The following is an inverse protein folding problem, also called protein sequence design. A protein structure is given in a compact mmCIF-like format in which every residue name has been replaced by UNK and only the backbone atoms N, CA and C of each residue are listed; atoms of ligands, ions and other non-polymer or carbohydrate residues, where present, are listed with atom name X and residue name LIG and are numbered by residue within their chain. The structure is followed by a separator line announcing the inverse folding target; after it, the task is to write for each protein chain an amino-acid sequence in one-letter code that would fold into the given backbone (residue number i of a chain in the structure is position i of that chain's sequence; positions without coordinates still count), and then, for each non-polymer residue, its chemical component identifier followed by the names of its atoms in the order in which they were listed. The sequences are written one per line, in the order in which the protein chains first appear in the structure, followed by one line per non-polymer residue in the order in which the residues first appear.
data_IF_398637953619
#
_entry.id   IF_398637953619
#
_cell.length_a   1.000
_cell.length_b   1.000
_cell.length_c   1.000
_cell.angle_alpha   90.00
_cell.angle_beta   90.00
_cell.angle_gamma   90.00
#
_symmetry.space_group_name_H-M   'P 1'
#
loop_
_entity.id
_entity.type
_entity.pdbx_description
1 polymer ?
#
# COMPACT_ATOMS: atom_id res chain seq x y z
N UNK A 1 6.50 35.45 -33.12
CA UNK A 1 6.27 33.83 -32.92
C UNK A 1 4.85 33.96 -33.00
N UNK A 2 4.84 33.07 -33.84
CA UNK A 2 3.47 32.71 -34.20
C UNK A 2 2.80 31.54 -33.07
N UNK A 3 1.43 32.73 -33.38
CA UNK A 3 0.38 31.60 -32.16
C UNK A 3 0.10 30.15 -32.16
N UNK A 4 0.06 30.00 -33.45
CA UNK A 4 -0.07 28.38 -34.16
C UNK A 4 0.65 27.32 -33.48
N UNK A 5 2.11 28.50 -33.79
CA UNK A 5 3.47 27.13 -33.23
C UNK A 5 3.86 27.32 -31.63
N UNK A 6 3.04 27.93 -30.84
CA UNK A 6 3.11 28.20 -29.56
C UNK A 6 2.34 26.73 -28.56
N UNK A 7 1.03 26.91 -29.64
CA UNK A 7 0.00 26.21 -29.31
C UNK A 7 0.37 24.71 -29.37
N UNK A 8 1.04 24.58 -30.71
CA UNK A 8 1.55 23.27 -30.59
C UNK A 8 2.54 22.95 -30.23
N UNK A 9 3.65 23.82 -29.78
CA UNK A 9 4.57 23.30 -28.12
C UNK A 9 3.61 22.90 -27.11
N UNK A 10 2.77 23.88 -26.67
CA UNK A 10 2.41 23.41 -25.42
C UNK A 10 1.55 22.19 -25.27
N UNK A 11 1.05 21.71 -26.47
CA UNK A 11 0.18 20.81 -26.81
C UNK A 11 1.19 19.62 -26.94
N UNK A 12 2.33 19.62 -27.22
CA UNK A 12 3.44 17.97 -27.33
C UNK A 12 3.68 18.22 -25.78
N UNK A 13 3.82 19.23 -24.83
CA UNK A 13 4.20 19.22 -23.34
C UNK A 13 3.08 18.68 -22.83
N UNK A 14 1.79 19.12 -23.05
CA UNK A 14 0.19 18.10 -22.18
C UNK A 14 0.56 16.21 -22.46
N UNK A 15 1.13 16.07 -23.56
CA UNK A 15 1.05 14.91 -24.36
C UNK A 15 2.20 14.17 -23.34
N UNK A 16 3.54 14.63 -23.00
CA UNK A 16 4.56 14.10 -22.60
C UNK A 16 4.14 14.17 -21.16
N UNK A 17 3.94 15.11 -20.40
CA UNK A 17 3.36 15.01 -19.04
C UNK A 17 2.32 13.79 -18.95
N UNK A 18 1.74 13.76 -19.79
CA UNK A 18 0.09 12.79 -19.30
C UNK A 18 0.88 11.54 -19.36
N UNK A 19 1.98 11.27 -20.65
CA UNK A 19 2.18 10.10 -20.19
C UNK A 19 3.32 9.92 -19.42
N UNK A 20 4.36 10.50 -18.73
CA UNK A 20 4.83 10.71 -18.03
C UNK A 20 3.83 10.31 -16.69
N UNK A 21 2.81 10.97 -16.27
CA UNK A 21 1.93 10.42 -15.57
C UNK A 21 1.33 9.06 -15.41
N UNK A 22 0.82 8.42 -16.27
CA UNK A 22 0.44 7.21 -16.57
C UNK A 22 1.65 6.22 -16.53
N UNK A 23 2.70 6.71 -16.86
CA UNK A 23 3.42 5.91 -16.44
C UNK A 23 4.23 5.45 -14.81
N UNK A 24 4.02 7.15 -13.92
CA UNK A 24 4.48 6.53 -12.62
C UNK A 24 3.30 6.19 -12.10
N UNK A 25 1.84 6.07 -12.23
CA UNK A 25 0.79 5.56 -12.07
C UNK A 25 1.00 3.94 -12.23
N UNK A 26 1.60 3.64 -13.16
CA UNK A 26 1.57 2.07 -13.68
C UNK A 26 2.91 1.36 -12.24
N UNK A 27 4.23 2.59 -11.79
CA UNK A 27 5.14 1.75 -11.06
C UNK A 27 4.25 1.86 -9.60
N UNK A 28 3.42 2.82 -9.40
CA UNK A 28 2.94 2.62 -8.14
C UNK A 28 2.16 1.97 -7.92
N UNK A 29 1.34 0.85 -9.38
CA UNK A 29 0.22 0.11 -8.83
C UNK A 29 1.01 -1.23 -8.80
N UNK A 30 1.83 -1.67 -9.75
CA UNK A 30 3.29 -2.51 -9.55
C UNK A 30 3.49 -2.97 -8.31
N UNK A 31 4.01 -1.58 -7.53
CA UNK A 31 4.63 -1.59 -5.77
C UNK A 31 3.61 -1.94 -4.68
N UNK A 32 2.48 -1.57 -5.13
CA UNK A 32 0.81 -1.87 -4.26
C UNK A 32 0.64 -3.81 -5.01
N UNK A 33 0.72 -4.11 -6.02
CA UNK A 33 1.12 -5.60 -6.01
C UNK A 33 2.22 -6.40 -5.48
N UNK A 34 2.93 -5.75 -5.31
CA UNK A 34 4.15 -6.67 -4.37
C UNK A 34 3.75 -6.66 -2.63
N UNK A 35 2.13 -5.94 -1.86
CA UNK A 35 2.27 -5.64 -1.33
C UNK A 35 1.78 -7.22 -0.53
N UNK A 36 2.30 -8.50 -1.12
CA UNK A 36 2.33 -10.08 -0.24
C UNK A 36 3.74 -9.78 1.11
N UNK A 37 3.39 -8.32 1.45
CA UNK A 37 4.37 -8.30 2.45
C UNK A 37 3.68 -8.39 3.82
N UNK A 38 4.69 -9.44 4.34
CA UNK A 38 4.51 -9.97 5.54
C UNK A 38 5.07 -8.90 6.78
N UNK A 39 4.36 -8.49 7.53
CA UNK A 39 4.70 -7.61 8.70
C UNK A 39 5.02 -7.97 9.90
N UNK A 40 5.68 -7.44 10.27
CA UNK A 40 6.47 -7.37 11.60
C UNK A 40 4.89 -7.11 12.15
N UNK A 41 4.41 -7.59 14.02
CA UNK A 41 3.57 -7.23 14.87
C UNK A 41 4.02 -5.32 15.30
N UNK A 42 4.54 -5.04 15.09
CA UNK A 42 4.70 -3.57 14.86
C UNK A 42 4.32 -2.86 14.06
N UNK A 43 4.50 -3.24 12.87
CA UNK A 43 3.82 -2.48 11.71
C UNK A 43 2.66 -3.10 11.33
N UNK A 44 2.03 -4.10 11.69
CA UNK A 44 0.63 -4.47 11.94
C UNK A 44 -0.19 -3.49 13.44
N UNK A 45 0.96 -3.11 13.78
CA UNK A 45 -0.23 -2.21 14.43
C UNK A 45 -0.16 -0.83 14.78
N UNK A 46 0.71 -0.14 13.88
CA UNK A 46 1.09 0.99 13.43
C UNK A 46 -0.14 1.39 12.33
N UNK A 47 -0.81 0.27 11.74
CA UNK A 47 -1.95 0.49 10.77
C UNK A 47 -3.17 -0.39 11.45
N UNK A 48 -2.94 -0.68 12.58
CA UNK A 48 -4.51 -1.39 12.79
C UNK A 48 -4.70 0.17 14.31
N UNK A 49 -4.02 0.74 14.48
CA UNK A 49 -4.14 1.89 15.30
C UNK A 49 -4.58 0.67 16.91
N UNK A 50 -3.40 0.06 17.42
CA UNK A 50 -4.07 -1.16 18.35
C UNK A 50 -2.72 -0.89 19.08
N UNK A 51 -3.08 -1.10 20.66
CA UNK A 51 -1.93 -1.56 21.21
C UNK A 51 -1.46 -3.27 20.93
N UNK A 52 -0.03 -2.99 21.59
CA UNK A 52 0.31 -4.90 21.99
C UNK A 52 -0.31 -5.72 22.25
N UNK A 53 -1.11 -5.38 23.69
CA UNK A 53 -2.28 -6.46 24.08
C UNK A 53 -3.58 -6.60 23.33
N UNK A 54 -3.90 -5.86 22.74
CA UNK A 54 -4.77 -5.75 21.16
C UNK A 54 -4.30 -6.71 20.32
N UNK A 55 -3.54 -6.53 19.76
CA UNK A 55 -2.60 -7.23 18.95
C UNK A 55 -2.12 -8.69 18.76
N UNK A 56 -1.83 -8.73 20.30
CA UNK A 56 -1.76 -10.04 20.33
C UNK A 56 -2.72 -10.73 21.11
N UNK A 57 -4.19 -10.13 21.21
CA UNK A 57 -5.60 -11.11 21.86
C UNK A 57 -5.68 -11.05 20.67
N UNK A 58 -5.89 -10.35 19.63
CA UNK A 58 -6.43 -10.80 17.81
C UNK A 58 -6.04 -11.88 17.61
N UNK A 59 -4.38 -12.04 17.46
CA UNK A 59 -3.85 -12.89 17.29
C UNK A 59 -4.30 -14.61 17.96
N UNK A 60 -4.69 -14.36 19.03
CA UNK A 60 -4.83 -15.37 20.13
C UNK A 60 -5.91 -16.02 20.18
N UNK A 61 -7.15 -14.49 19.70
CA UNK A 61 -8.63 -15.56 18.83
C UNK A 61 -8.53 -15.80 18.10
N UNK A 62 -7.77 -15.94 17.05
CA UNK A 62 -7.70 -16.07 15.27
C UNK A 62 -7.87 -14.81 14.46
N UNK A 63 -8.40 -13.73 15.38
CA UNK A 63 -9.11 -12.62 14.25
C UNK A 63 -7.91 -12.34 13.21
N UNK A 64 -7.07 -12.30 13.90
CA UNK A 64 -5.75 -11.84 13.27
C UNK A 64 -4.57 -13.15 12.54
N UNK A 65 -4.39 -13.55 11.45
CA UNK A 65 -3.84 -14.60 11.10
C UNK A 65 -2.35 -14.01 11.19
N UNK A 66 -1.40 -15.22 12.15
CA UNK A 66 -0.13 -14.77 11.44
C UNK A 66 0.83 -16.26 11.28
N UNK A 67 1.87 -16.27 10.99
CA UNK A 67 3.03 -17.60 10.91
C UNK A 67 4.30 -16.83 11.92
N UNK A 68 4.64 -17.97 12.01
CA UNK A 68 5.90 -17.94 13.47
C UNK A 68 7.29 -18.40 12.26
N UNK A 69 7.99 -18.15 12.41
CA UNK A 69 9.26 -18.54 11.65
C UNK A 69 10.21 -18.59 12.66
N UNK A 70 10.64 -19.32 13.66
CA UNK A 70 11.37 -19.64 14.50
C UNK A 70 11.16 -19.12 15.86
N UNK A 71 11.77 -17.46 16.42
CA UNK A 71 11.33 -16.75 17.13
C UNK A 71 9.90 -15.10 16.56
N UNK A 72 10.69 -15.24 15.02
CA UNK A 72 9.94 -13.89 14.40
C UNK A 72 8.14 -14.41 13.94
N UNK A 73 7.70 -13.31 14.59
CA UNK A 73 5.94 -13.42 13.95
C UNK A 73 5.91 -12.16 12.68
N UNK A 74 5.19 -13.16 11.83
CA UNK A 74 5.09 -12.72 10.68
C UNK A 74 3.46 -12.38 10.29
N UNK A 75 3.13 -11.66 9.88
CA UNK A 75 1.35 -11.18 10.02
C UNK A 75 1.03 -10.72 8.95
N UNK A 76 -0.17 -11.38 7.65
CA UNK A 76 -0.17 -11.28 6.52
C UNK A 76 -0.90 -9.59 6.31
N UNK A 77 -0.57 -8.66 5.57
CA UNK A 77 -0.78 -7.46 5.17
C UNK A 77 -2.24 -7.48 5.15
N UNK A 78 -2.85 -8.37 3.88
CA UNK A 78 -4.10 -8.49 3.58
C UNK A 78 -5.01 -8.65 4.79
N UNK A 79 -4.58 -9.39 5.95
CA UNK A 79 -5.52 -9.61 6.69
C UNK A 79 -5.68 -8.35 7.85
N UNK A 80 -4.28 -7.74 7.70
CA UNK A 80 -4.26 -6.61 8.69
C UNK A 80 -5.46 -5.35 7.73
N UNK A 81 -5.43 -5.23 6.71
CA UNK A 81 -6.06 -4.19 5.75
C UNK A 81 -7.79 -5.00 6.01
N UNK A 82 -8.20 -6.52 5.24
CA UNK A 82 -9.09 -6.69 6.07
C UNK A 82 -10.07 -5.95 7.22
N UNK A 83 -9.12 -6.32 8.34
CA UNK A 83 -9.78 -5.75 9.74
C UNK A 83 -9.79 -4.74 9.83
N UNK A 84 -8.99 -4.19 9.27
CA UNK A 84 -8.94 -2.42 8.90
C UNK A 84 -10.47 -1.85 8.82
N UNK A 85 -10.69 -2.37 7.75
CA UNK A 85 -12.18 -2.22 6.60
C UNK A 85 -13.23 -3.20 6.93
N UNK A 86 -13.06 -3.96 7.57
CA UNK A 86 -14.22 -4.46 8.83
C UNK A 86 -15.11 -3.74 9.63
N UNK A 87 -14.32 -3.37 10.28
CA UNK A 87 -14.60 -2.22 11.71
C UNK A 87 -14.63 -3.20 12.74
N UNK A 88 -14.18 -2.72 14.16
CA UNK A 88 -13.76 -3.20 15.23
C UNK A 88 -15.25 -3.45 15.92
#
# INVERSE_FOLDING_TARGET
MDLNEELKKQARQLTELQDSVSEIKGLLVHRQANQDEWLCPKEARQILKVSARKEQYLRDSGKLPFTKIGRDVRINRSCVIKLLNEGC
#
